data_IF_566697961819
#
_entry.id   IF_566697961819
#
_cell.length_a   1.000
_cell.length_b   1.000
_cell.length_c   1.000
_cell.angle_alpha   90.00
_cell.angle_beta   90.00
_cell.angle_gamma   90.00
#
_symmetry.space_group_name_H-M   'P 1'
#
loop_
_entity.id
_entity.type
_entity.pdbx_description
1 polymer ?
#
# COMPACT_ATOMS: atom_id res chain seq x y z
N UNK A 1 -27.04 58.72 -34.32
CA UNK A 1 -26.97 57.42 -34.35
C UNK A 1 -25.71 57.02 -33.41
N UNK A 2 -25.48 56.16 -31.94
CA UNK A 2 -24.77 56.08 -30.74
C UNK A 2 -24.53 54.63 -31.41
N UNK A 3 -23.45 54.13 -31.80
CA UNK A 3 -23.33 52.49 -31.88
C UNK A 3 -22.46 52.16 -30.17
N UNK A 4 -23.21 51.41 -29.79
CA UNK A 4 -22.91 50.80 -28.16
C UNK A 4 -21.95 49.78 -28.51
N UNK A 5 -20.76 49.42 -28.30
CA UNK A 5 -19.90 48.40 -28.48
C UNK A 5 -19.93 47.56 -27.12
N UNK A 6 -20.84 46.57 -26.96
CA UNK A 6 -21.12 45.50 -25.94
C UNK A 6 -19.12 44.68 -26.02
N UNK A 7 -18.21 45.49 -25.21
CA UNK A 7 -17.86 44.45 -24.50
C UNK A 7 -17.53 42.78 -23.92
N UNK A 8 -17.60 41.91 -24.27
CA UNK A 8 -18.02 40.53 -23.74
C UNK A 8 -16.79 40.05 -23.42
N UNK A 9 -16.50 40.12 -21.82
CA UNK A 9 -15.63 39.43 -21.07
C UNK A 9 -15.74 38.25 -20.94
N UNK A 10 -15.28 38.00 -21.65
CA UNK A 10 -15.05 36.14 -21.51
C UNK A 10 -13.99 35.81 -19.96
N UNK A 11 -14.61 35.86 -19.25
CA UNK A 11 -13.82 35.12 -17.53
C UNK A 11 -13.33 33.52 -18.02
N UNK A 12 -11.90 33.48 -18.83
CA UNK A 12 -11.63 32.23 -18.49
C UNK A 12 -11.51 31.51 -16.99
N UNK A 13 -12.30 30.66 -17.08
CA UNK A 13 -12.33 30.14 -15.62
C UNK A 13 -11.18 29.13 -15.83
N UNK A 14 -9.70 29.07 -15.47
CA UNK A 14 -8.69 28.12 -15.44
C UNK A 14 -9.15 27.54 -14.54
N UNK A 15 -9.92 26.18 -14.83
CA UNK A 15 -10.47 24.60 -13.62
C UNK A 15 -8.84 24.36 -13.37
N UNK A 16 -7.93 24.97 -12.45
CA UNK A 16 -6.55 24.25 -11.96
C UNK A 16 -7.16 22.72 -11.08
N UNK A 17 -7.32 21.66 -12.39
CA UNK A 17 -7.64 20.33 -11.90
C UNK A 17 -6.35 19.98 -11.50
N UNK A 18 -6.49 20.38 -10.04
CA UNK A 18 -5.70 19.61 -8.79
C UNK A 18 -6.00 18.28 -8.55
N UNK A 19 -5.35 17.46 -9.69
CA UNK A 19 -5.71 15.94 -9.60
C UNK A 19 -4.88 15.38 -8.21
N UNK A 20 -6.63 15.32 -7.43
CA UNK A 20 -6.25 14.86 -5.86
C UNK A 20 -5.34 13.18 -6.15
N UNK A 21 -4.48 13.23 -5.50
CA UNK A 21 -3.66 11.61 -5.30
C UNK A 21 -4.61 10.72 -5.39
N UNK A 22 -4.73 9.28 -6.31
CA UNK A 22 -5.33 8.55 -5.84
C UNK A 22 -5.46 7.69 -4.64
N UNK A 23 -6.25 6.78 -3.94
CA UNK A 23 -6.25 5.93 -3.14
C UNK A 23 -7.01 4.77 -3.43
N UNK A 24 -6.59 3.57 -3.21
CA UNK A 24 -6.94 2.25 -3.85
C UNK A 24 -7.28 1.89 -2.58
N UNK A 25 -8.06 1.04 -2.04
CA UNK A 25 -8.16 0.39 -0.93
C UNK A 25 -8.72 -1.65 -0.85
N UNK A 26 -7.98 -2.42 -0.61
CA UNK A 26 -8.21 -3.43 -0.46
C UNK A 26 -8.91 -3.56 -1.95
N UNK A 27 -7.62 -3.26 -3.39
CA UNK A 27 -8.50 -3.32 -4.55
C UNK A 27 -9.11 -2.28 -5.46
N UNK A 28 -9.95 -1.86 -4.30
CA UNK A 28 -11.03 -1.10 -4.91
C UNK A 28 -10.38 0.43 -4.76
N UNK A 29 -10.60 1.61 -5.71
CA UNK A 29 -10.64 2.88 -5.47
C UNK A 29 -11.68 3.42 -4.56
N UNK A 30 -10.80 3.96 -3.41
CA UNK A 30 -11.40 5.17 -2.58
C UNK A 30 -11.58 6.43 -3.07
N UNK A 31 -12.96 6.77 -2.38
CA UNK A 31 -13.34 8.17 -2.49
C UNK A 31 -13.77 9.04 -1.53
N UNK A 32 -12.73 9.60 -0.94
CA UNK A 32 -12.36 10.96 -0.14
C UNK A 32 -13.80 12.47 -0.57
N UNK A 33 -14.32 12.80 0.88
CA UNK A 33 -14.75 14.40 0.53
C UNK A 33 -13.67 14.95 0.73
N UNK A 34 -12.56 15.00 1.49
CA UNK A 34 -11.70 15.95 1.56
C UNK A 34 -10.01 15.25 0.69
N UNK A 35 -9.61 16.01 0.11
CA UNK A 35 -8.56 15.15 -0.70
C UNK A 35 -7.32 15.18 0.11
N UNK A 36 -5.90 14.56 -0.22
CA UNK A 36 -5.24 13.68 0.38
C UNK A 36 -4.54 15.24 0.29
N UNK A 37 -3.50 15.30 0.96
CA UNK A 37 -2.77 16.71 1.36
C UNK A 37 -1.14 15.91 1.43
N UNK A 38 -0.30 16.59 0.63
CA UNK A 38 1.25 15.85 1.14
C UNK A 38 1.56 17.28 1.12
N UNK A 39 2.72 16.95 2.05
CA UNK A 39 3.40 17.98 3.20
C UNK A 39 4.54 17.11 3.31
N UNK A 40 5.86 17.77 3.67
CA UNK A 40 7.08 16.73 3.51
C UNK A 40 7.44 15.53 3.03
N UNK A 41 6.88 15.24 1.86
CA UNK A 41 6.80 14.06 1.16
C UNK A 41 5.96 12.97 2.04
N UNK A 42 5.49 13.49 2.74
CA UNK A 42 4.26 12.63 3.45
C UNK A 42 2.78 12.89 2.84
N UNK A 43 1.88 11.63 2.60
CA UNK A 43 0.76 11.48 2.50
C UNK A 43 0.13 11.56 3.49
N UNK A 44 -1.25 12.61 3.74
CA UNK A 44 -2.46 12.98 5.09
C UNK A 44 -3.31 12.88 4.38
N UNK A 45 -4.34 12.36 4.94
CA UNK A 45 -5.25 12.59 5.09
C UNK A 45 -6.47 12.95 6.48
N UNK A 46 -8.03 13.36 6.02
CA UNK A 46 -8.79 13.39 7.26
C UNK A 46 -8.84 12.01 7.99
N UNK A 47 -8.81 11.94 9.42
CA UNK A 47 -8.41 11.17 10.24
C UNK A 47 -9.83 10.76 10.59
N UNK A 48 -11.04 11.24 9.97
CA UNK A 48 -12.23 11.10 10.10
C UNK A 48 -12.68 9.90 8.90
N UNK A 49 -11.96 10.20 7.91
CA UNK A 49 -11.67 9.24 6.54
C UNK A 49 -11.26 8.24 6.80
N UNK A 50 -9.84 7.86 7.22
CA UNK A 50 -9.41 7.20 7.37
C UNK A 50 -10.28 6.21 8.07
N UNK A 51 -10.69 6.49 9.49
CA UNK A 51 -11.83 5.68 10.51
C UNK A 51 -12.88 5.26 9.29
N UNK A 52 -13.56 5.70 8.63
CA UNK A 52 -14.81 5.66 7.89
C UNK A 52 -14.38 4.73 6.91
N UNK A 53 -13.32 4.47 6.08
CA UNK A 53 -13.34 3.86 5.27
C UNK A 53 -12.11 2.62 4.80
N UNK A 54 -11.79 2.67 6.10
CA UNK A 54 -10.52 1.35 6.32
C UNK A 54 -11.09 0.56 7.51
N UNK A 55 -11.59 1.43 8.66
CA UNK A 55 -11.64 0.68 10.14
C UNK A 55 -13.32 0.25 10.54
N UNK A 56 -13.73 -1.55 10.56
CA UNK A 56 -14.71 -1.65 11.22
C UNK A 56 -15.26 -1.13 12.58
N UNK A 57 -16.63 -1.02 12.91
CA UNK A 57 -16.64 -0.26 14.59
C UNK A 57 -15.85 0.52 15.08
N UNK A 58 -15.65 1.74 14.10
CA UNK A 58 -14.58 2.56 14.70
C UNK A 58 -15.25 3.61 15.80
N UNK A 59 -14.79 3.84 16.92
CA UNK A 59 -15.13 4.78 17.50
C UNK A 59 -14.26 5.76 17.60
N UNK A 60 -14.48 7.06 17.33
CA UNK A 60 -13.73 8.12 17.12
C UNK A 60 -13.60 9.26 18.10
N UNK A 61 -13.16 9.11 19.51
CA UNK A 61 -13.30 10.35 20.54
C UNK A 61 -12.45 11.79 20.01
N UNK A 62 -12.65 12.78 20.75
CA UNK A 62 -11.59 14.00 21.06
C UNK A 62 -11.66 14.14 22.44
N UNK A 63 -10.37 14.09 22.91
CA UNK A 63 -9.87 14.94 23.98
C UNK A 63 -9.87 16.53 23.74
N UNK A 64 -10.64 17.34 24.57
CA UNK A 64 -10.11 18.91 24.44
C UNK A 64 -8.86 19.43 25.04
N UNK A 65 -8.93 18.41 26.12
CA UNK A 65 -8.18 18.85 27.50
C UNK A 65 -6.36 18.83 26.85
N UNK A 66 -6.29 17.75 25.98
CA UNK A 66 -4.45 17.51 25.45
C UNK A 66 -4.52 17.29 24.24
N UNK A 67 -5.53 18.08 23.39
CA UNK A 67 -5.85 17.72 22.10
C UNK A 67 -5.53 16.75 21.19
N UNK A 68 -6.07 15.74 21.77
CA UNK A 68 -5.64 14.31 21.45
C UNK A 68 -7.12 13.63 20.58
N UNK A 69 -7.12 13.25 19.10
CA UNK A 69 -7.98 12.01 18.81
C UNK A 69 -7.42 10.95 19.12
N UNK A 70 -8.76 10.14 19.18
CA UNK A 70 -8.87 8.42 19.82
C UNK A 70 -9.32 7.88 19.17
N UNK A 71 -8.94 6.78 18.16
CA UNK A 71 -9.30 6.02 17.26
C UNK A 71 -9.65 4.43 18.07
N UNK A 72 -10.52 3.66 18.38
CA UNK A 72 -10.47 2.29 18.53
C UNK A 72 -11.31 1.51 17.91
N UNK A 73 -10.72 0.35 17.43
CA UNK A 73 -11.02 -0.11 16.28
C UNK A 73 -11.03 -1.71 16.31
N UNK A 74 -11.59 -3.13 16.55
CA UNK A 74 -11.16 -4.09 17.13
C UNK A 74 -10.09 -4.05 18.18
N UNK A 75 -10.01 -3.86 19.45
CA UNK A 75 -9.09 -3.88 20.42
C UNK A 75 -8.00 -3.15 19.95
N UNK A 76 -7.73 -2.51 18.98
CA UNK A 76 -6.57 -1.48 18.89
C UNK A 76 -7.41 0.00 19.24
N UNK A 77 -6.29 0.25 19.80
CA UNK A 77 -6.53 2.03 20.46
C UNK A 77 -5.34 2.84 19.87
N UNK A 78 -5.99 4.00 18.59
CA UNK A 78 -4.54 4.73 18.60
C UNK A 78 -4.95 6.23 18.92
N UNK A 79 -4.06 6.52 19.81
CA UNK A 79 -4.35 8.17 20.16
C UNK A 79 -3.49 8.78 18.92
N UNK A 80 -3.55 10.44 18.50
CA UNK A 80 -3.19 11.16 18.28
C UNK A 80 -3.08 12.30 18.80
N UNK A 81 -2.15 12.65 19.59
CA UNK A 81 -1.89 14.17 19.99
C UNK A 81 -1.27 15.11 18.89
N UNK A 82 -1.99 16.15 18.74
CA UNK A 82 -2.29 16.82 17.61
C UNK A 82 -0.83 17.71 17.89
N UNK A 83 0.16 17.86 16.59
CA UNK A 83 1.21 18.82 16.87
C UNK A 83 2.49 18.38 17.19
N UNK A 84 2.32 16.79 17.60
CA UNK A 84 3.57 15.78 17.54
C UNK A 84 4.00 15.12 16.85
N UNK A 85 5.02 14.43 16.56
CA UNK A 85 5.75 13.62 15.51
C UNK A 85 5.45 11.70 15.91
N UNK A 86 4.81 11.64 17.19
CA UNK A 86 4.57 11.07 17.49
C UNK A 86 2.39 10.62 17.63
N UNK A 87 2.36 9.03 17.96
CA UNK A 87 1.10 8.70 17.96
C UNK A 87 1.55 7.50 19.46
N UNK A 88 0.55 6.96 19.78
CA UNK A 88 0.23 5.92 20.91
C UNK A 88 -0.68 4.93 20.22
N UNK A 89 -0.33 3.43 20.63
CA UNK A 89 -0.89 2.65 20.07
C UNK A 89 -1.24 1.40 21.27
N UNK A 90 -1.86 1.28 21.74
CA UNK A 90 -1.86 0.07 22.73
C UNK A 90 -1.37 0.97 23.91
N UNK A 91 -0.96 1.88 24.47
CA UNK A 91 -0.52 2.74 25.24
C UNK A 91 1.37 2.97 24.90
N UNK A 92 1.89 2.35 23.73
CA UNK A 92 3.34 2.25 23.19
C UNK A 92 3.15 3.37 22.57
N UNK A 93 4.23 4.26 22.39
CA UNK A 93 4.65 5.39 21.56
C UNK A 93 5.14 5.07 20.46
N UNK A 94 5.43 5.42 19.15
CA UNK A 94 5.39 5.49 18.02
C UNK A 94 5.95 6.94 17.26
N UNK A 95 6.47 6.23 16.64
CA UNK A 95 7.08 7.80 16.03
C UNK A 95 6.32 7.90 14.77
N UNK A 96 5.83 8.96 14.10
CA UNK A 96 4.68 9.20 13.03
C UNK A 96 5.67 8.82 12.00
N UNK A 97 6.78 9.27 11.80
CA UNK A 97 7.62 8.99 10.74
C UNK A 97 9.00 8.08 11.30
N UNK A 98 9.72 7.13 11.38
CA UNK A 98 10.79 6.90 11.73
C UNK A 98 12.13 7.92 11.38
N UNK A 99 12.07 8.29 9.90
CA UNK A 99 13.14 8.84 9.60
C UNK A 99 12.99 10.73 9.28
N UNK A 100 11.74 10.97 9.66
CA UNK A 100 11.80 12.42 9.05
C UNK A 100 10.52 12.77 10.70
N UNK A 101 11.25 13.38 11.90
CA UNK A 101 10.45 14.33 12.79
C UNK A 101 10.10 15.58 12.83
N UNK A 102 10.08 15.79 11.99
CA UNK A 102 9.12 17.43 11.00
C UNK A 102 7.69 16.84 11.17
N UNK A 103 7.62 15.90 10.55
CA UNK A 103 6.21 14.94 10.18
C UNK A 103 5.69 15.12 11.64
N UNK A 104 4.41 15.99 11.37
CA UNK A 104 3.52 16.00 12.70
C UNK A 104 2.10 16.07 12.22
N UNK A 105 0.98 14.96 13.14
CA UNK A 105 -0.33 15.85 12.89
C UNK A 105 -0.65 17.24 13.33
N UNK A 106 -2.16 17.38 12.01
CA UNK A 106 -2.26 19.32 12.28
C UNK A 106 -3.85 19.20 12.21
N UNK A 107 -3.91 19.97 12.65
CA UNK A 107 -5.51 20.78 12.33
C UNK A 107 -5.94 21.78 11.51
N UNK A 108 -6.39 21.76 10.30
CA UNK A 108 -6.63 22.82 9.27
C UNK A 108 -8.14 22.64 9.31
N UNK A 109 -8.93 24.27 8.99
CA UNK A 109 -10.18 23.98 8.45
C UNK A 109 -10.82 23.08 9.57
N UNK A 110 -10.66 23.16 10.93
CA UNK A 110 -11.68 22.15 11.40
C UNK A 110 -11.36 20.69 11.32
N UNK A 111 -10.49 20.32 10.50
CA UNK A 111 -9.96 18.96 10.23
C UNK A 111 -8.91 18.47 10.51
N UNK A 112 -8.96 17.04 11.48
CA UNK A 112 -7.89 17.09 11.81
C UNK A 112 -7.25 16.05 11.15
N UNK A 113 -5.74 15.99 10.23
CA UNK A 113 -4.98 15.76 9.14
C UNK A 113 -3.81 14.67 9.81
N UNK A 114 -3.68 13.73 9.55
CA UNK A 114 -2.64 12.31 9.77
C UNK A 114 -2.26 11.84 8.83
N UNK A 115 -0.95 11.68 8.93
CA UNK A 115 -0.33 10.48 7.89
C UNK A 115 -0.78 9.04 7.85
N UNK A 116 -0.90 8.83 6.46
CA UNK A 116 -2.17 7.66 6.04
C UNK A 116 -1.58 6.46 6.73
N UNK A 117 -0.08 6.36 6.59
CA UNK A 117 0.47 4.89 6.85
C UNK A 117 0.76 5.12 8.06
N UNK A 118 0.95 5.87 9.14
CA UNK A 118 1.02 5.43 10.66
C UNK A 118 -0.09 5.32 10.85
N UNK A 119 -1.37 5.36 10.46
CA UNK A 119 -2.22 5.39 11.20
C UNK A 119 -3.12 3.89 10.91
N UNK A 120 -2.69 3.61 9.61
CA UNK A 120 -3.52 2.37 8.54
C UNK A 120 -2.35 1.08 9.02
N UNK A 121 -1.21 1.66 9.23
CA UNK A 121 -0.45 0.46 9.70
C UNK A 121 -0.82 -0.03 11.24
N UNK A 122 -1.03 1.02 12.24
CA UNK A 122 -1.44 0.62 13.11
C UNK A 122 -2.31 -0.22 13.61
N UNK A 123 -3.24 -0.31 12.73
CA UNK A 123 -4.27 -0.94 12.76
C UNK A 123 -4.38 -1.72 11.74
N UNK A 124 -2.99 -2.49 11.30
CA UNK A 124 -2.90 -4.02 10.50
C UNK A 124 -2.70 -3.91 8.91
N UNK A 125 -3.01 -2.58 8.42
CA UNK A 125 -2.29 -2.41 7.07
C UNK A 125 -1.53 -2.04 6.33
N UNK A 126 -1.00 -2.80 4.92
CA UNK A 126 -0.07 -2.40 4.80
C UNK A 126 -0.06 -0.84 3.56
N UNK A 127 0.73 0.15 3.53
CA UNK A 127 0.54 1.24 2.63
C UNK A 127 1.46 1.03 1.94
N UNK A 128 1.50 1.23 0.12
CA UNK A 128 2.07 1.39 -0.88
C UNK A 128 2.28 2.39 -1.63
N UNK A 129 3.18 2.99 -2.19
CA UNK A 129 3.28 3.92 -3.14
C UNK A 129 3.79 3.90 -4.34
N UNK A 130 3.24 3.74 -5.43
CA UNK A 130 3.29 3.68 -7.09
C UNK A 130 2.65 4.12 -7.83
N UNK A 131 2.83 4.90 -8.73
CA UNK A 131 2.18 5.58 -9.98
C UNK A 131 1.65 6.83 -9.46
N UNK A 132 1.97 7.43 -8.43
CA UNK A 132 1.50 8.58 -8.19
C UNK A 132 0.02 8.05 -7.61
N UNK A 133 -0.15 6.64 -7.17
CA UNK A 133 -1.29 6.48 -6.07
C UNK A 133 -0.84 5.55 -4.75
N UNK A 134 -1.74 5.63 -3.82
CA UNK A 134 -2.02 5.17 -2.49
C UNK A 134 -2.82 3.47 -2.61
N UNK A 135 -1.99 2.31 -2.13
CA UNK A 135 -2.95 1.88 -2.15
C UNK A 135 -2.36 1.10 -0.73
N UNK A 136 -4.26 0.81 -0.05
CA UNK A 136 -4.08 0.32 1.42
C UNK A 136 -4.32 -0.72 1.29
N UNK A 137 -4.20 -1.85 1.87
CA UNK A 137 -4.38 -3.18 1.95
C UNK A 137 -4.56 -4.22 3.40
N UNK A 138 -5.53 -4.67 3.77
CA UNK A 138 -5.92 -5.92 4.78
C UNK A 138 -4.36 -6.72 4.70
N UNK A 139 -3.31 -6.70 5.59
CA UNK A 139 -2.44 -7.27 5.74
C UNK A 139 -3.23 -9.03 5.81
N UNK A 140 -4.06 -9.28 6.36
CA UNK A 140 -4.72 -11.07 6.65
C UNK A 140 -5.28 -10.45 5.39
N UNK A 141 -6.24 -10.07 4.72
CA UNK A 141 -6.68 -9.88 3.09
C UNK A 141 -5.61 -10.08 1.74
N UNK A 142 -4.12 -9.58 2.21
CA UNK A 142 -3.58 -10.06 1.11
C UNK A 142 -3.06 -11.56 1.56
N UNK A 143 -2.62 -12.31 2.88
CA UNK A 143 -2.16 -13.67 2.95
C UNK A 143 -3.58 -14.66 2.86
N UNK A 144 -4.88 -14.19 3.08
CA UNK A 144 -6.10 -15.21 2.41
C UNK A 144 -6.06 -15.27 1.13
N UNK A 145 -6.17 -14.56 0.68
CA UNK A 145 -6.96 -14.66 -0.83
C UNK A 145 -6.00 -14.66 -2.14
N UNK A 146 -4.67 -14.89 -1.57
CA UNK A 146 -3.31 -14.91 -2.75
C UNK A 146 -3.48 -16.40 -2.67
N UNK A 147 -3.24 -17.21 -3.97
CA UNK A 147 -2.36 -18.79 -3.65
C UNK A 147 -1.83 -19.01 -3.58
N UNK A 148 -0.66 -18.26 -3.72
CA UNK A 148 0.69 -18.17 -3.11
C UNK A 148 1.01 -18.51 -1.89
N UNK A 149 -0.10 -18.08 -1.17
CA UNK A 149 0.12 -17.81 0.63
C UNK A 149 -0.76 -19.13 1.22
N UNK A 150 -1.59 -19.33 0.53
CA UNK A 150 -2.23 -20.94 1.06
C UNK A 150 -1.61 -21.90 1.50
N UNK A 151 -1.96 -22.65 2.48
CA UNK A 151 -1.24 -24.06 2.96
C UNK A 151 -1.16 -25.08 1.96
N UNK A 152 0.05 -25.44 1.08
CA UNK A 152 0.20 -26.74 0.43
C UNK A 152 -0.94 -27.71 0.92
N UNK A 153 -1.50 -28.41 -0.06
CA UNK A 153 -2.24 -29.25 -0.43
C UNK A 153 -1.31 -30.62 -0.70
N UNK A 154 -1.91 -31.96 -0.03
CA UNK A 154 -1.44 -33.24 -0.51
C UNK A 154 -1.92 -33.38 -1.94
N UNK A 155 -0.77 -33.37 -2.51
CA UNK A 155 -1.08 -33.89 -4.69
C UNK A 155 -0.58 -32.61 -5.40
N UNK A 156 -0.48 -31.63 -4.90
CA UNK A 156 -0.72 -30.50 -5.61
C UNK A 156 1.35 -30.41 -6.20
N UNK A 157 1.60 -30.00 -7.51
CA UNK A 157 2.77 -29.88 -7.98
C UNK A 157 3.63 -29.13 -7.46
N UNK A 158 4.47 -29.99 -7.25
CA UNK A 158 6.32 -29.23 -7.21
C UNK A 158 6.83 -29.24 -7.78
N UNK A 159 7.92 -28.15 -8.33
CA UNK A 159 9.44 -28.71 -8.01
C UNK A 159 10.48 -28.06 -7.09
N UNK A 160 11.70 -29.21 -7.22
CA UNK A 160 13.20 -28.95 -6.45
C UNK A 160 13.91 -28.28 -7.16
N UNK A 161 14.31 -27.19 -7.03
CA UNK A 161 15.46 -26.78 -7.72
C UNK A 161 16.81 -27.34 -6.60
N UNK A 162 17.57 -28.30 -7.16
CA UNK A 162 19.18 -28.41 -6.53
C UNK A 162 20.10 -27.21 -6.82
N UNK A 163 20.79 -26.99 -6.05
CA UNK A 163 21.62 -25.64 -6.10
C UNK A 163 22.89 -25.85 -5.31
N UNK A 164 24.07 -25.27 -5.57
CA UNK A 164 25.34 -25.53 -4.90
C UNK A 164 25.54 -24.93 -3.56
N UNK A 165 24.33 -24.01 -3.16
CA UNK A 165 23.99 -23.63 -2.05
C UNK A 165 22.81 -23.82 -1.07
N UNK A 166 22.33 -25.28 -1.30
CA UNK A 166 20.91 -25.67 -0.78
C UNK A 166 20.05 -25.70 -2.07
N UNK A 167 18.52 -26.48 -1.85
CA UNK A 167 17.33 -26.55 -2.19
C UNK A 167 16.49 -25.22 -2.10
N UNK A 168 15.94 -25.19 -3.53
CA UNK A 168 14.51 -24.22 -4.02
C UNK A 168 13.70 -24.65 -3.74
N UNK A 169 12.24 -24.77 -3.79
CA UNK A 169 11.17 -25.31 -3.78
C UNK A 169 10.32 -24.59 -4.44
N UNK A 170 9.55 -25.41 -5.18
CA UNK A 170 8.71 -24.22 -6.44
C UNK A 170 7.31 -25.18 -6.13
N UNK A 171 6.18 -23.86 -5.79
CA UNK A 171 4.78 -24.55 -5.92
C UNK A 171 4.30 -24.00 -7.27
N UNK A 172 3.24 -24.50 -7.81
CA UNK A 172 3.16 -24.01 -9.34
C UNK A 172 1.01 -23.95 -9.24
N UNK A 173 0.61 -23.40 -9.90
CA UNK A 173 -0.84 -22.65 -9.82
C UNK A 173 -1.40 -23.04 -11.41
N UNK A 174 -1.47 -24.05 -12.22
CA UNK A 174 -1.91 -24.17 -13.28
C UNK A 174 -3.20 -24.01 -13.64
N UNK A 175 -4.24 -23.97 -12.60
CA UNK A 175 -5.66 -23.41 -12.20
C UNK A 175 -5.16 -21.67 -12.88
N UNK A 176 -4.43 -21.02 -12.89
CA UNK A 176 -4.06 -19.73 -13.17
C UNK A 176 -2.80 -19.39 -14.70
N UNK A 177 -2.13 -20.07 -14.08
CA UNK A 177 -1.36 -20.49 -15.63
C UNK A 177 -0.90 -21.50 -16.63
N UNK A 178 -1.96 -22.42 -16.90
CA UNK A 178 -1.25 -23.78 -16.86
C UNK A 178 -0.58 -24.56 -18.10
N UNK A 179 -0.50 -23.50 -19.07
CA UNK A 179 0.46 -23.42 -20.34
C UNK A 179 2.18 -23.02 -19.77
N UNK A 180 1.84 -22.26 -19.12
CA UNK A 180 3.45 -21.53 -18.58
C UNK A 180 3.73 -22.87 -17.50
N UNK A 181 3.10 -23.58 -16.25
CA UNK A 181 3.42 -24.61 -15.87
C UNK A 181 3.48 -25.84 -16.48
N UNK A 182 2.65 -26.29 -17.62
CA UNK A 182 3.38 -27.16 -18.85
C UNK A 182 4.22 -26.97 -19.07
N UNK A 183 5.04 -25.77 -19.73
CA UNK A 183 6.28 -25.44 -20.08
C UNK A 183 7.29 -25.81 -19.03
N UNK A 184 6.93 -25.30 -18.28
CA UNK A 184 8.17 -25.24 -16.94
C UNK A 184 8.29 -26.64 -16.78
N UNK A 185 7.70 -27.25 -16.66
CA UNK A 185 7.37 -29.14 -16.07
C UNK A 185 8.08 -30.03 -17.24
N UNK A 186 7.71 -29.91 -18.50
CA UNK A 186 8.51 -30.36 -19.79
C UNK A 186 9.77 -30.22 -19.94
N UNK A 187 10.14 -28.74 -19.41
CA UNK A 187 11.66 -28.54 -19.94
C UNK A 187 11.64 -29.31 -18.90
N UNK A 188 12.28 -28.88 -17.29
CA UNK A 188 12.34 -29.85 -16.41
C UNK A 188 12.84 -31.13 -16.71
N UNK A 189 11.95 -31.78 -16.87
CA UNK A 189 11.72 -33.80 -17.47
C UNK A 189 12.46 -33.65 -18.28
N UNK A 190 12.79 -32.75 -19.36
CA UNK A 190 13.75 -32.98 -20.00
C UNK A 190 15.24 -32.63 -19.94
N UNK A 191 15.49 -32.03 -18.80
CA UNK A 191 16.66 -32.18 -18.19
C UNK A 191 17.09 -30.67 -18.95
N UNK A 192 16.48 -29.69 -19.55
CA UNK A 192 16.56 -28.21 -19.91
C UNK A 192 17.50 -27.50 -19.05
N UNK A 193 17.23 -27.83 -17.79
CA UNK A 193 17.31 -26.27 -16.73
C UNK A 193 18.86 -27.29 -15.90
N UNK A 194 19.43 -28.58 -16.41
CA UNK A 194 20.58 -29.05 -15.64
C UNK A 194 21.95 -28.43 -16.19
N UNK A 195 22.33 -28.34 -14.81
CA UNK A 195 23.63 -27.43 -14.88
C UNK A 195 23.68 -25.64 -15.78
N UNK A 196 22.60 -25.53 -15.46
CA UNK A 196 21.91 -23.75 -15.20
C UNK A 196 22.54 -23.01 -14.57
N UNK A 197 23.67 -22.08 -15.17
CA UNK A 197 23.72 -20.55 -13.85
C UNK A 197 23.01 -19.58 -13.54
N UNK A 198 22.77 -18.93 -12.50
CA UNK A 198 22.29 -17.73 -12.45
C UNK A 198 23.01 -16.55 -12.67
N UNK A 199 22.51 -16.43 -13.95
CA UNK A 199 23.23 -15.30 -15.18
C UNK A 199 23.01 -13.78 -14.66
N UNK A 200 22.35 -13.90 -13.66
CA UNK A 200 21.95 -12.36 -13.50
C UNK A 200 21.66 -12.36 -11.73
N UNK A 201 22.93 -11.75 -11.10
CA UNK A 201 22.03 -11.43 -9.76
C UNK A 201 22.28 -9.60 -9.24
N UNK A 202 20.66 -9.31 -9.07
CA UNK A 202 21.08 -8.06 -8.28
C UNK A 202 20.34 -8.32 -6.69
N UNK A 203 21.49 -7.53 -6.21
CA UNK A 203 21.27 -7.34 -4.88
C UNK A 203 19.69 -6.66 -4.33
N UNK A 204 19.09 -7.00 -3.46
CA UNK A 204 17.71 -6.65 -2.78
C UNK A 204 16.85 -6.55 -3.93
N UNK A 205 17.36 -7.32 -5.00
CA UNK A 205 16.35 -7.20 -6.29
C UNK A 205 15.61 -8.75 -6.69
N UNK A 206 16.77 -9.25 -7.20
CA UNK A 206 16.20 -10.57 -7.93
C UNK A 206 17.16 -11.39 -8.68
N UNK A 207 17.15 -12.61 -8.52
CA UNK A 207 18.46 -13.54 -9.46
C UNK A 207 17.40 -14.38 -10.49
N UNK A 208 18.12 -14.12 -11.34
CA UNK A 208 18.25 -14.87 -12.86
C UNK A 208 18.67 -15.59 -13.13
N UNK A 209 17.83 -16.92 -13.45
CA UNK A 209 18.24 -18.41 -14.23
C UNK A 209 17.39 -18.91 -15.17
N UNK A 210 17.57 -20.11 -16.02
CA UNK A 210 17.02 -20.69 -17.15
C UNK A 210 17.10 -21.05 -18.32
N UNK A 211 18.36 -19.84 -18.77
CA UNK A 211 19.02 -20.01 -19.89
C UNK A 211 20.05 -21.27 -19.89
N UNK A 212 20.29 -21.85 -20.87
CA UNK A 212 21.01 -22.57 -20.92
C UNK A 212 22.31 -22.47 -21.72
N UNK A 213 21.89 -21.37 -22.52
CA UNK A 213 23.54 -20.92 -22.80
C UNK A 213 24.16 -19.70 -22.61
N UNK A 214 23.64 -19.38 -21.29
CA UNK A 214 24.29 -18.48 -20.34
C UNK A 214 25.39 -18.95 -19.65
N UNK A 215 26.47 -19.04 -20.16
CA UNK A 215 27.88 -19.91 -19.56
C UNK A 215 28.33 -18.45 -18.96
#
# INVERSE_FOLDING_TARGET
MKKLFSTIVISALLCVNTFATPVVVNSEPATFEKPVIIRQSTSFLSLREIASNLLDNVNLQWNAENKTAILTSNNITVQVPIGTNYIIVNDNTKPIDANNSQVTSFIENGTTYVPIRCIAESFGYDVNYSDNTIYISNKDTQNSTLPQFSEMKQGETIATMHTSMGDIVFRFFPQYAPKAVENFLTHAKNGYYNNVEFHRVINNFMIQAGDPTAT
#
